data_IF_414503025409
#
_entry.id   IF_414503025409
#
_cell.length_a   1.000
_cell.length_b   1.000
_cell.length_c   1.000
_cell.angle_alpha   90.00
_cell.angle_beta   90.00
_cell.angle_gamma   90.00
#
_symmetry.space_group_name_H-M   'P 1'
#
loop_
_entity.id
_entity.type
_entity.pdbx_description
1 polymer ?
#
# COMPACT_ATOMS: atom_id res chain seq x y z
N UNK A 1 -10.26 -15.28 -13.97
CA UNK A 1 -10.31 -13.60 -13.57
C UNK A 1 -9.55 -13.53 -11.86
N UNK A 2 -8.70 -12.67 -12.19
CA UNK A 2 -7.82 -12.62 -10.80
C UNK A 2 -8.54 -12.60 -9.42
N UNK A 3 -8.23 -13.56 -8.48
CA UNK A 3 -8.65 -13.11 -7.27
C UNK A 3 -7.39 -13.05 -6.29
N UNK A 4 -7.95 -11.71 -5.29
CA UNK A 4 -6.76 -11.40 -4.92
C UNK A 4 -7.17 -12.39 -3.51
N UNK A 5 -5.51 -12.64 -3.82
CA UNK A 5 -5.20 -14.01 -2.23
C UNK A 5 -3.91 -13.05 -1.92
N UNK A 6 -4.19 -13.26 -0.25
CA UNK A 6 -3.37 -12.27 0.46
C UNK A 6 -2.23 -13.18 0.87
N UNK A 7 -0.96 -13.17 0.73
CA UNK A 7 0.10 -13.52 0.58
C UNK A 7 0.48 -13.92 2.12
N UNK A 8 1.13 -14.81 3.13
CA UNK A 8 1.46 -14.83 4.22
C UNK A 8 2.80 -13.97 4.64
N UNK A 9 2.39 -13.29 5.74
CA UNK A 9 3.20 -12.45 6.22
C UNK A 9 4.76 -12.59 6.12
N UNK A 10 5.07 -13.41 6.81
CA UNK A 10 6.56 -14.26 6.87
C UNK A 10 7.39 -14.37 5.06
N UNK A 11 6.51 -14.50 4.25
CA UNK A 11 6.71 -14.31 3.14
C UNK A 11 7.27 -13.37 2.40
N UNK A 12 5.99 -12.53 2.64
CA UNK A 12 6.50 -10.60 1.97
C UNK A 12 7.42 -10.04 3.09
N UNK A 13 8.09 -10.48 3.77
CA UNK A 13 8.98 -10.18 4.84
C UNK A 13 10.60 -10.36 4.32
N UNK A 14 10.36 -11.80 3.92
CA UNK A 14 11.39 -12.70 3.38
C UNK A 14 11.66 -12.00 1.96
N UNK A 15 10.49 -12.00 1.13
CA UNK A 15 10.62 -11.35 -0.39
C UNK A 15 10.89 -9.88 -0.28
N UNK A 16 10.52 -9.17 0.50
CA UNK A 16 10.99 -7.66 0.27
C UNK A 16 12.33 -7.55 1.10
N UNK A 17 13.09 -8.83 1.70
CA UNK A 17 14.18 -8.18 2.13
C UNK A 17 15.34 -9.00 0.94
N UNK A 18 15.04 -9.88 0.76
CA UNK A 18 15.72 -11.04 -0.17
C UNK A 18 16.03 -10.24 -1.50
N UNK A 19 14.76 -8.93 -2.00
CA UNK A 19 15.15 -8.72 -3.20
C UNK A 19 15.79 -7.27 -3.38
N UNK A 20 15.66 -6.67 -2.31
CA UNK A 20 16.25 -5.72 -2.01
C UNK A 20 18.05 -5.87 -1.74
N UNK A 21 18.62 -6.85 -1.24
CA UNK A 21 19.47 -7.08 -1.19
C UNK A 21 20.18 -7.97 -2.64
N UNK A 22 19.51 -8.59 -3.25
CA UNK A 22 19.79 -9.26 -4.46
C UNK A 22 19.40 -8.59 -5.65
N UNK A 23 18.19 -7.79 -6.14
CA UNK A 23 18.07 -7.01 -7.27
C UNK A 23 17.47 -5.74 -6.78
N UNK A 24 18.04 -4.99 -6.00
CA UNK A 24 17.91 -3.59 -5.63
C UNK A 24 16.12 -3.32 -6.01
N UNK A 25 15.25 -3.62 -5.44
CA UNK A 25 13.64 -3.79 -5.51
C UNK A 25 13.07 -4.23 -4.22
N UNK A 26 11.88 -3.88 -4.13
CA UNK A 26 10.71 -4.30 -3.14
C UNK A 26 9.76 -4.35 -4.04
N UNK A 27 9.63 -5.65 -3.96
CA UNK A 27 7.86 -6.23 -4.56
C UNK A 27 8.04 -5.96 -5.90
N UNK A 28 8.97 -5.94 -7.10
CA UNK A 28 9.55 -5.16 -8.11
C UNK A 28 9.96 -4.23 -7.89
N UNK A 29 9.58 -2.87 -7.20
CA UNK A 29 9.41 -1.64 -7.73
C UNK A 29 11.12 -1.45 -7.28
N UNK A 30 11.77 -0.81 -8.52
CA UNK A 30 13.35 -0.52 -8.12
C UNK A 30 13.98 0.62 -6.91
N UNK A 31 14.61 -0.03 -6.35
CA UNK A 31 15.32 1.08 -5.39
C UNK A 31 15.68 2.61 -5.84
N UNK A 32 16.00 2.42 -6.89
CA UNK A 32 16.46 3.91 -7.83
C UNK A 32 15.00 4.68 -7.86
N UNK A 33 14.12 4.32 -7.60
CA UNK A 33 12.33 5.00 -7.49
C UNK A 33 12.03 5.37 -6.03
N UNK A 34 12.53 5.15 -4.98
CA UNK A 34 12.42 4.94 -4.00
C UNK A 34 12.25 6.20 -3.41
N UNK A 35 11.07 6.99 -2.87
CA UNK A 35 11.08 8.55 -2.25
C UNK A 35 11.71 8.28 -0.58
N UNK A 36 12.86 8.06 -0.55
CA UNK A 36 13.62 8.58 0.92
C UNK A 36 13.62 9.72 1.66
N UNK A 37 12.69 10.65 0.84
CA UNK A 37 12.83 12.03 1.48
C UNK A 37 13.80 13.12 0.67
N UNK A 38 13.73 14.22 0.35
CA UNK A 38 14.92 15.36 -0.35
C UNK A 38 15.36 16.31 0.31
N UNK A 39 16.51 16.09 0.62
CA UNK A 39 17.34 17.29 1.20
C UNK A 39 17.37 18.48 0.73
N UNK A 40 16.99 19.36 1.36
CA UNK A 40 16.63 21.38 1.59
C UNK A 40 15.20 21.19 1.40
N UNK A 41 14.20 20.45 1.27
CA UNK A 41 12.98 20.65 1.05
C UNK A 41 11.61 20.01 1.78
N UNK A 42 10.98 20.88 2.20
CA UNK A 42 10.07 20.46 3.18
C UNK A 42 8.72 20.46 2.64
N UNK A 43 8.38 18.83 2.45
CA UNK A 43 7.06 18.83 1.39
C UNK A 43 5.97 18.34 3.26
N UNK A 44 6.56 18.58 4.17
CA UNK A 44 5.55 17.95 5.50
C UNK A 44 4.17 19.05 5.91
N UNK A 45 3.14 18.70 6.29
CA UNK A 45 2.09 19.03 6.42
C UNK A 45 1.27 18.67 7.93
N UNK A 46 0.58 19.18 8.28
CA UNK A 46 -0.49 19.09 9.36
C UNK A 46 -2.02 18.19 8.71
N UNK A 47 -1.98 17.15 9.23
CA UNK A 47 -2.87 16.27 8.93
C UNK A 47 -3.41 15.67 10.16
N UNK A 48 -4.87 15.33 10.37
CA UNK A 48 -5.76 15.42 11.75
C UNK A 48 -4.68 15.45 12.98
N UNK A 49 -4.03 16.56 12.85
CA UNK A 49 -3.12 17.05 14.51
C UNK A 49 -1.79 16.20 14.60
N UNK A 50 -1.74 15.43 13.26
CA UNK A 50 0.16 14.82 13.12
C UNK A 50 0.63 15.29 12.06
N UNK A 51 2.11 15.24 12.11
CA UNK A 51 2.83 15.84 11.31
C UNK A 51 2.91 14.70 9.54
N UNK A 52 2.68 15.24 8.61
CA UNK A 52 2.72 13.77 7.75
C UNK A 52 4.26 14.51 6.73
N UNK A 53 4.89 13.50 6.64
CA UNK A 53 6.72 14.54 5.71
C UNK A 53 6.12 14.65 4.29
N UNK A 54 4.74 13.93 3.95
CA UNK A 54 4.27 14.68 2.42
C UNK A 54 2.76 14.35 2.46
N UNK A 55 2.27 15.35 1.72
CA UNK A 55 0.51 15.42 1.43
C UNK A 55 0.27 14.21 0.59
N UNK A 56 0.64 13.53 0.49
CA UNK A 56 0.82 12.60 -0.77
C UNK A 56 -0.01 10.99 -0.07
N UNK A 57 -0.88 10.66 -1.02
CA UNK A 57 -0.95 9.12 -0.91
C UNK A 57 -2.39 8.71 -2.30
N UNK A 58 -2.46 7.76 -1.89
CA UNK A 58 -3.64 7.07 -2.27
C UNK A 58 -4.82 7.40 -2.02
N UNK A 59 -6.68 7.64 -2.69
CA UNK A 59 -7.62 7.37 -2.20
C UNK A 59 -7.74 6.02 -1.56
N UNK A 60 -8.95 5.85 -1.54
CA UNK A 60 -9.74 4.56 -1.32
C UNK A 60 -10.19 3.88 -2.58
N UNK A 61 -9.66 2.56 -2.47
CA UNK A 61 -10.02 2.29 -3.71
C UNK A 61 -9.09 0.60 -4.00
N UNK A 62 -8.92 -0.02 -5.12
CA UNK A 62 -8.71 -1.64 -5.31
C UNK A 62 -6.72 -1.57 -5.13
N UNK A 63 -6.12 -0.45 -4.80
CA UNK A 63 -4.53 -0.18 -4.45
C UNK A 63 -4.23 -0.41 -3.08
N UNK A 64 -5.50 0.30 -2.11
CA UNK A 64 -5.36 0.55 -0.72
C UNK A 64 -5.66 -0.67 0.16
N UNK A 65 -5.96 -2.04 -0.43
CA UNK A 65 -6.50 -3.30 -0.19
C UNK A 65 -5.29 -4.45 0.40
N UNK A 66 -4.18 -4.43 -0.44
CA UNK A 66 -3.60 -5.51 0.39
C UNK A 66 -2.28 -4.88 0.79
N UNK A 67 -1.50 -5.57 1.25
CA UNK A 67 -0.15 -4.99 2.25
C UNK A 67 0.87 -4.51 1.46
N UNK A 68 1.43 -5.37 0.57
CA UNK A 68 2.68 -5.20 -0.71
C UNK A 68 2.53 -3.80 -0.84
N UNK A 69 0.99 -3.41 -1.17
CA UNK A 69 0.86 -2.21 -2.16
C UNK A 69 0.77 -0.83 -1.29
N UNK A 70 0.51 -1.56 -0.02
CA UNK A 70 0.66 -0.14 0.83
C UNK A 70 2.01 0.65 1.01
N UNK A 71 3.19 -0.94 1.20
CA UNK A 71 4.65 -0.70 1.37
C UNK A 71 4.69 -0.02 0.17
N UNK A 72 4.46 -0.44 -1.07
CA UNK A 72 4.75 0.37 -2.48
C UNK A 72 4.03 1.92 -2.30
N UNK A 73 3.61 2.05 -1.79
CA UNK A 73 2.63 3.34 -1.57
C UNK A 73 3.30 4.61 -1.42
N UNK A 74 4.33 3.32 0.22
CA UNK A 74 4.89 4.73 0.98
C UNK A 74 6.83 4.41 0.28
N UNK A 75 6.51 3.42 -0.35
CA UNK A 75 8.46 3.53 -0.82
C UNK A 75 8.03 4.61 -2.54
N UNK A 76 7.21 4.98 -2.62
CA UNK A 76 6.64 5.47 -3.88
C UNK A 76 6.50 7.38 -3.04
N UNK A 77 6.50 7.68 -2.21
CA UNK A 77 6.32 8.78 -0.93
C UNK A 77 4.98 8.89 -0.35
N UNK A 78 4.01 8.53 -0.74
CA UNK A 78 2.77 8.34 0.55
C UNK A 78 2.73 8.58 1.40
N UNK A 79 2.00 9.22 1.95
CA UNK A 79 2.41 9.25 3.63
C UNK A 79 0.69 9.37 4.63
N UNK A 80 -0.12 9.50 3.45
CA UNK A 80 -1.77 10.15 3.62
C UNK A 80 -2.04 8.53 2.93
N UNK A 81 -2.74 7.54 3.67
CA UNK A 81 -3.20 6.80 2.54
C UNK A 81 -4.63 6.34 3.14
N UNK A 82 -5.39 6.56 2.48
CA UNK A 82 -6.96 5.96 2.25
C UNK A 82 -7.23 4.30 2.08
N UNK A 83 -7.22 4.05 2.89
CA UNK A 83 -7.86 2.18 2.98
C UNK A 83 -8.91 1.81 2.42
N UNK A 84 -8.88 0.71 1.87
CA UNK A 84 -10.14 0.36 0.68
C UNK A 84 -11.33 -0.08 1.82
N UNK A 85 -12.45 0.65 1.05
CA UNK A 85 -14.21 0.37 1.73
C UNK A 85 -13.93 -1.08 2.41
N UNK A 86 -13.71 -1.22 4.02
CA UNK A 86 -14.68 -2.78 4.38
C UNK A 86 -15.94 -2.45 4.37
N UNK A 87 -16.83 -3.50 4.34
CA UNK A 87 -18.39 -3.55 4.72
C UNK A 87 -18.23 -4.91 5.60
N UNK A 88 -19.61 -5.02 5.97
CA UNK A 88 -19.95 -5.98 7.02
C UNK A 88 -20.43 -7.09 5.76
N UNK A 89 -21.01 -7.17 4.71
CA UNK A 89 -21.59 -8.02 4.19
C UNK A 89 -20.51 -8.22 3.15
N UNK A 90 -19.38 -8.75 3.27
CA UNK A 90 -18.41 -9.44 2.46
C UNK A 90 -18.59 -10.85 1.72
N UNK A 91 -19.54 -11.09 1.44
CA UNK A 91 -19.67 -12.45 0.52
C UNK A 91 -20.95 -11.79 -0.67
N UNK A 92 -21.15 -11.06 -1.25
CA UNK A 92 -21.12 -10.52 -2.19
C UNK A 92 -20.99 -11.14 -3.81
N UNK A 93 -21.76 -11.50 -4.13
CA UNK A 93 -21.33 -12.07 -5.66
C UNK A 93 -21.60 -10.82 -6.46
N UNK A 94 -20.44 -10.45 -7.04
CA UNK A 94 -20.23 -9.16 -7.62
C UNK A 94 -20.34 -8.87 -9.38
N UNK A 95 -21.10 -9.42 -10.20
CA UNK A 95 -20.99 -9.23 -11.64
C UNK A 95 -19.20 -8.97 -11.57
N UNK A 96 -18.03 -9.28 -12.51
CA UNK A 96 -17.20 -8.76 -13.26
C UNK A 96 -17.02 -8.69 -15.01
N UNK A 97 -16.29 -7.46 -15.44
CA UNK A 97 -15.47 -6.56 -14.42
C UNK A 97 -16.20 -5.75 -13.45
N UNK A 98 -15.96 -5.24 -12.27
CA UNK A 98 -16.22 -4.43 -11.67
C UNK A 98 -16.64 -2.75 -11.99
N UNK A 99 -14.98 -3.18 -12.87
CA UNK A 99 -14.83 -1.56 -13.35
C UNK A 99 -14.34 -1.67 -14.84
N UNK A 100 -15.51 -0.97 -15.79
CA UNK A 100 -15.05 -1.10 -17.17
C UNK A 100 -14.59 0.72 -17.24
N UNK A 101 -13.49 1.18 -17.91
CA UNK A 101 -13.06 2.01 -17.99
C UNK A 101 -13.03 2.54 -19.39
N UNK A 102 -13.39 2.00 -20.40
CA UNK A 102 -13.43 2.03 -21.78
C UNK A 102 -13.34 3.23 -22.50
N UNK A 103 -14.61 4.39 -21.68
CA UNK A 103 -14.72 5.34 -22.10
C UNK A 103 -15.56 6.39 -20.95
N UNK A 104 -16.37 5.92 -20.60
CA UNK A 104 -16.98 6.12 -19.20
C UNK A 104 -16.80 5.48 -18.22
N UNK A 105 -15.97 5.89 -16.85
CA UNK A 105 -15.96 4.98 -16.35
C UNK A 105 -17.27 4.11 -15.44
N UNK A 106 -17.92 3.25 -16.00
CA UNK A 106 -18.22 2.44 -14.82
C UNK A 106 -18.24 1.45 -13.56
N UNK A 107 -18.51 1.91 -12.31
CA UNK A 107 -17.61 0.86 -11.55
C UNK A 107 -19.53 0.26 -10.61
N UNK A 108 -19.02 -0.96 -9.84
CA UNK A 108 -20.38 -1.70 -9.29
C UNK A 108 -20.03 -1.25 -8.10
N UNK A 109 -20.81 -0.48 -7.48
CA UNK A 109 -20.47 -0.32 -5.70
C UNK A 109 -20.19 -1.62 -5.02
N UNK A 110 -19.55 -0.83 -3.57
CA UNK A 110 -19.52 -2.40 -2.81
C UNK A 110 -19.05 -3.52 -3.35
N UNK A 111 -17.84 -3.05 -4.44
CA UNK A 111 -17.26 -4.18 -5.14
C UNK A 111 -16.07 -4.26 -4.05
N UNK A 112 -15.77 -4.84 -2.79
CA UNK A 112 -14.85 -5.14 -1.79
C UNK A 112 -14.47 -7.11 -2.42
N UNK A 113 -13.05 -7.03 -2.71
CA UNK A 113 -12.61 -8.24 -2.79
C UNK A 113 -12.08 -8.78 -1.90
N UNK A 114 -11.87 -8.76 -0.47
CA UNK A 114 -11.32 -9.16 0.58
C UNK A 114 -12.09 -9.79 1.70
N UNK A 115 -12.18 -10.65 2.11
CA UNK A 115 -13.00 -10.70 3.39
C UNK A 115 -12.87 -9.60 4.86
N UNK A 116 -13.56 -9.23 5.32
CA UNK A 116 -13.46 -8.42 6.56
C UNK A 116 -12.00 -8.93 7.39
N UNK A 117 -11.92 -10.22 7.61
CA UNK A 117 -10.96 -10.56 8.33
C UNK A 117 -9.59 -10.77 7.62
N UNK A 118 -9.72 -10.96 6.16
CA UNK A 118 -8.37 -10.56 5.46
C UNK A 118 -7.71 -9.21 5.50
N UNK A 119 -9.18 -8.42 5.07
CA UNK A 119 -8.76 -6.94 5.17
C UNK A 119 -7.91 -6.55 6.56
N UNK A 120 -8.51 -6.77 7.46
CA UNK A 120 -7.78 -6.79 8.45
C UNK A 120 -6.30 -7.40 8.62
N UNK A 121 -5.94 -8.65 8.25
CA UNK A 121 -4.93 -8.98 8.28
C UNK A 121 -3.58 -8.20 7.08
N UNK A 122 -4.51 -8.11 6.05
CA UNK A 122 -3.21 -7.14 4.93
C UNK A 122 -3.31 -5.31 5.27
N UNK A 123 -4.03 -5.18 6.17
CA UNK A 123 -3.77 -3.90 7.00
C UNK A 123 -2.36 -3.70 8.07
N UNK A 124 -2.88 -4.97 9.09
CA UNK A 124 -2.05 -5.02 9.78
C UNK A 124 -0.77 -5.52 9.06
N UNK A 125 -0.29 -6.18 8.36
CA UNK A 125 0.81 -6.55 7.61
C UNK A 125 1.72 -5.47 6.97
N UNK A 126 0.79 -4.77 6.16
CA UNK A 126 1.54 -3.20 5.60
C UNK A 126 1.76 -2.69 6.54
N UNK A 127 1.43 -2.38 7.57
CA UNK A 127 1.60 -1.01 8.90
C UNK A 127 3.12 -1.97 9.21
N UNK A 128 2.79 -3.10 9.62
CA UNK A 128 3.74 -3.61 10.27
C UNK A 128 5.23 -3.78 9.38
N UNK A 129 5.16 -3.83 7.95
CA UNK A 129 6.22 -4.11 7.08
C UNK A 129 6.61 -2.96 6.88
N UNK A 130 6.28 -1.52 6.78
CA UNK A 130 6.54 -0.46 6.60
C UNK A 130 7.29 -0.02 8.12
N UNK A 131 6.60 -0.30 9.35
CA UNK A 131 7.77 -0.28 10.75
C UNK A 131 8.88 -0.92 10.26
N UNK A 132 8.66 -2.15 9.75
CA UNK A 132 10.42 -3.64 9.84
C UNK A 132 11.36 -2.67 9.03
N UNK A 133 10.54 -2.05 7.85
CA UNK A 133 11.63 -1.47 6.64
C UNK A 133 12.32 -0.62 7.57
N UNK A 134 11.55 0.47 8.31
CA UNK A 134 11.89 1.91 8.91
C UNK A 134 13.00 1.62 9.92
N UNK A 135 12.74 0.11 10.25
CA UNK A 135 13.25 -0.24 11.71
C UNK A 135 14.96 -0.70 11.37
N UNK A 136 14.83 -1.70 10.49
CA UNK A 136 15.74 -2.01 9.71
C UNK A 136 17.20 -1.20 9.23
N UNK A 137 16.99 0.07 9.00
CA UNK A 137 18.46 0.71 8.83
C UNK A 137 18.94 0.48 7.50
N UNK A 138 18.12 -0.33 6.54
CA UNK A 138 18.21 -0.67 4.51
C UNK A 138 18.14 0.43 4.05
N UNK A 139 17.28 1.70 4.35
CA UNK A 139 16.86 2.46 3.55
C UNK A 139 17.59 3.83 4.39
N UNK A 140 17.89 4.85 3.45
CA UNK A 140 18.64 6.01 3.81
C UNK A 140 17.38 7.07 4.09
N UNK A 141 16.61 7.14 5.00
CA UNK A 141 15.29 7.66 5.01
C UNK A 141 15.78 9.30 5.86
N UNK A 142 15.39 10.18 5.13
CA UNK A 142 15.37 11.43 5.49
C UNK A 142 14.91 11.89 6.88
N UNK A 143 15.85 12.28 7.51
CA UNK A 143 15.09 12.97 9.03
C UNK A 143 14.01 14.30 8.48
N UNK A 144 12.99 14.10 8.34
CA UNK A 144 11.77 15.66 7.80
C UNK A 144 10.82 14.72 8.55
#
# INVERSE_FOLDING_TARGET
>A
MAELIPHPFGALVTRMFTELETEKSIFDYLQKKFFIGQSGRDYSVKFHGKNSSSPLGPASGPQTQMAQNLVLSWLGGSRIMELKTVQILDELEIPRPCIDMQTVGYNVEWSQELRVEQSLHEYVKGAMLIEILRASGKLDLAEN
#
